data_IF_037789021695
#
_entry.id   IF_037789021695
#
_cell.length_a   1.000
_cell.length_b   1.000
_cell.length_c   1.000
_cell.angle_alpha   90.00
_cell.angle_beta   90.00
_cell.angle_gamma   90.00
#
_symmetry.space_group_name_H-M   'P 1'
#
loop_
_entity.id
_entity.type
_entity.pdbx_description
1 polymer ?
#
# COMPACT_ATOMS: atom_id res chain seq x y z
N UNK A 1 12.23 7.49 10.57
CA UNK A 1 11.20 7.95 11.68
C UNK A 1 10.45 8.86 11.39
N UNK A 2 9.49 8.54 10.26
CA UNK A 2 8.80 9.07 9.69
C UNK A 2 7.40 9.67 9.80
N UNK A 3 7.07 11.02 9.31
CA UNK A 3 6.45 12.08 10.18
C UNK A 3 5.18 11.74 10.52
N UNK A 4 4.33 10.84 10.59
CA UNK A 4 2.79 10.38 11.46
C UNK A 4 3.92 9.55 13.22
N UNK A 5 4.31 10.65 13.36
CA UNK A 5 4.53 11.14 14.88
C UNK A 5 3.50 11.35 15.64
N UNK A 6 2.39 10.56 15.61
CA UNK A 6 0.84 10.86 17.05
C UNK A 6 -0.12 10.29 16.46
N UNK A 7 -0.23 10.24 15.14
CA UNK A 7 -1.41 9.89 14.54
C UNK A 7 -2.23 8.88 13.30
N UNK A 8 -2.27 7.90 14.05
CA UNK A 8 -2.69 6.89 12.94
C UNK A 8 -3.52 7.56 12.17
N UNK A 9 -3.42 6.79 10.78
CA UNK A 9 -4.49 6.73 9.12
C UNK A 9 -5.76 6.42 9.76
N UNK A 10 -7.16 7.46 9.51
CA UNK A 10 -7.78 7.38 9.87
C UNK A 10 -8.83 6.11 8.43
N UNK A 11 -9.71 5.05 8.53
CA UNK A 11 -10.41 4.31 7.45
C UNK A 11 -10.30 5.12 6.35
N UNK A 12 -11.09 6.88 6.42
CA UNK A 12 -10.66 7.61 5.25
C UNK A 12 -9.95 7.62 4.44
N UNK A 13 -8.66 8.09 4.63
CA UNK A 13 -7.63 7.98 4.47
C UNK A 13 -6.98 6.96 4.23
N UNK A 14 -7.21 5.68 4.31
CA UNK A 14 -6.73 4.41 4.08
C UNK A 14 -7.50 4.04 2.74
N UNK A 15 -8.71 4.47 2.93
CA UNK A 15 -9.74 4.16 1.81
C UNK A 15 -9.33 5.28 0.57
N UNK A 16 -8.82 6.72 0.80
CA UNK A 16 -8.47 7.27 -0.13
C UNK A 16 -7.32 7.05 -1.40
N UNK A 17 -6.60 5.97 -0.24
CA UNK A 17 -4.53 5.93 -0.62
C UNK A 17 -5.46 4.29 -1.39
N UNK A 18 -6.21 3.67 -1.01
CA UNK A 18 -6.15 2.47 -1.72
C UNK A 18 -7.62 2.98 -3.26
N UNK A 19 -8.35 3.68 -2.85
CA UNK A 19 -8.90 4.22 -4.37
C UNK A 19 -7.73 4.68 -5.35
N UNK A 20 -6.65 5.50 -4.87
CA UNK A 20 -5.92 5.88 -5.91
C UNK A 20 -4.69 4.43 -5.86
N UNK A 21 -4.64 3.76 -5.56
CA UNK A 21 -3.55 2.61 -5.96
C UNK A 21 -4.49 1.67 -6.99
N UNK A 22 -5.84 1.58 -6.53
CA UNK A 22 -6.60 0.91 -7.86
C UNK A 22 -6.96 1.22 -9.20
N UNK A 23 -7.11 2.81 -9.05
CA UNK A 23 -6.93 3.72 -10.76
C UNK A 23 -5.24 3.46 -10.86
N UNK A 24 -4.78 3.48 -10.45
CA UNK A 24 -2.85 3.83 -11.11
C UNK A 24 -2.42 2.37 -11.37
N UNK A 25 -3.20 1.10 -10.56
CA UNK A 25 -2.55 -0.33 -10.62
C UNK A 25 -3.33 -0.79 -11.40
N UNK A 26 -3.30 -0.66 -13.25
CA UNK A 26 -4.15 -1.34 -14.46
C UNK A 26 -3.02 -2.65 -14.47
N UNK A 27 -2.05 -2.88 -14.37
CA UNK A 27 -2.13 -4.39 -14.60
C UNK A 27 -2.19 -5.65 -13.61
N UNK A 28 -2.78 -6.33 -14.31
CA UNK A 28 -2.91 -8.09 -13.10
C UNK A 28 -1.39 -8.20 -11.77
N UNK A 29 -0.27 -8.13 -12.66
CA UNK A 29 1.22 -8.54 -11.97
C UNK A 29 1.02 -7.32 -11.11
N UNK A 30 0.38 -6.45 -11.00
CA UNK A 30 0.59 -5.43 -10.10
C UNK A 30 -0.30 -5.81 -8.31
N UNK A 31 -0.86 -6.15 -8.91
CA UNK A 31 -1.76 -7.33 -6.91
C UNK A 31 -1.06 -8.73 -6.80
N UNK A 32 -0.12 -8.72 -6.96
CA UNK A 32 0.81 -10.40 -6.64
C UNK A 32 2.43 -9.58 -6.40
N UNK A 33 2.79 -8.13 -6.70
CA UNK A 33 4.12 -7.45 -6.33
C UNK A 33 4.54 -7.40 -5.23
N UNK A 34 5.42 -7.37 -5.18
CA UNK A 34 6.38 -7.44 -3.80
C UNK A 34 6.03 -5.89 -3.24
N UNK A 35 6.18 -4.89 -4.84
CA UNK A 35 6.12 -3.19 -4.33
C UNK A 35 4.81 -3.27 -3.18
N UNK A 36 3.33 -4.02 -4.18
CA UNK A 36 2.59 -3.79 -3.75
C UNK A 36 2.27 -4.58 -1.92
N UNK A 37 2.89 -5.31 -1.67
CA UNK A 37 2.92 -5.90 -0.09
C UNK A 37 3.76 -4.69 0.61
N UNK A 38 4.88 -4.03 -0.15
CA UNK A 38 5.86 -2.71 0.71
C UNK A 38 4.54 -1.70 1.42
N UNK A 39 3.91 -1.64 0.34
CA UNK A 39 2.82 -0.44 0.77
C UNK A 39 1.85 -0.85 1.40
N UNK A 40 0.88 -2.21 1.22
CA UNK A 40 0.07 -2.58 2.10
C UNK A 40 0.89 -2.56 4.06
N UNK A 41 1.72 -3.05 3.97
CA UNK A 41 2.27 -3.31 5.14
C UNK A 41 2.70 -2.08 5.73
N UNK A 42 3.05 -0.80 5.23
CA UNK A 42 3.40 0.18 5.62
C UNK A 42 1.89 0.69 6.09
N UNK A 43 0.96 0.55 5.52
CA UNK A 43 -0.47 1.22 6.03
C UNK A 43 -0.71 0.65 7.02
N UNK A 44 -0.60 -0.84 7.33
CA UNK A 44 -0.86 -1.46 8.20
C UNK A 44 -0.43 -0.67 9.67
N UNK A 45 0.87 -1.01 9.59
CA UNK A 45 1.54 -0.07 10.39
C UNK A 45 1.17 1.20 11.25
N UNK A 46 0.50 2.14 10.34
CA UNK A 46 0.12 3.25 10.35
C UNK A 46 -1.23 3.47 11.07
N UNK A 47 -1.93 2.44 10.38
CA UNK A 47 -3.62 2.22 10.26
C UNK A 47 -4.27 2.38 12.04
N UNK A 48 -5.12 2.84 11.75
CA UNK A 48 -6.23 3.02 13.37
C UNK A 48 -6.57 1.38 13.09
N UNK A 49 -6.84 1.19 14.75
CA UNK A 49 -7.16 -0.07 14.60
C UNK A 49 -8.80 -0.87 13.91
N UNK A 50 -9.44 0.28 13.72
CA UNK A 50 -10.94 0.32 12.44
C UNK A 50 -10.40 -0.19 11.11
N UNK A 51 -9.24 0.19 10.86
CA UNK A 51 -8.43 0.79 9.61
C UNK A 51 -8.46 -0.17 8.73
N UNK A 52 -7.48 -1.50 9.95
CA UNK A 52 -7.14 -2.78 9.30
C UNK A 52 -7.59 -3.55 8.64
N UNK A 53 -9.18 -3.49 9.19
CA UNK A 53 -9.74 -4.35 7.92
C UNK A 53 -10.15 -3.84 6.98
N UNK A 54 -9.32 -3.17 5.95
CA UNK A 54 -9.73 -2.94 4.44
C UNK A 54 -8.64 -3.41 4.24
N UNK A 55 -7.44 -3.20 4.83
CA UNK A 55 -6.10 -3.82 3.94
C UNK A 55 -6.14 -5.23 3.78
N UNK A 56 -6.53 -6.05 4.51
CA UNK A 56 -6.82 -7.93 4.38
C UNK A 56 -7.13 -7.95 2.87
N UNK A 57 -8.10 -7.37 2.48
CA UNK A 57 -8.47 -7.67 0.67
C UNK A 57 -7.29 -7.32 -0.24
N UNK A 58 -5.97 -6.69 0.40
CA UNK A 58 -4.53 -6.47 -0.46
C UNK A 58 -3.70 -7.27 -0.50
N UNK A 59 -3.41 -8.36 0.77
CA UNK A 59 -2.90 -9.10 0.93
C UNK A 59 -2.45 -9.33 0.44
N UNK A 60 -1.32 -9.52 -0.23
CA UNK A 60 -0.68 -11.57 -0.97
C UNK A 60 0.26 -12.12 -0.33
N UNK A 61 -0.09 -13.49 -0.31
CA UNK A 61 0.42 -14.87 0.41
C UNK A 61 1.59 -14.62 -0.28
N UNK A 62 2.89 -15.08 0.64
CA UNK A 62 4.14 -15.14 0.32
C UNK A 62 4.38 -15.96 -1.44
N UNK A 63 3.68 -16.81 -1.26
CA UNK A 63 4.25 -18.04 -2.42
C UNK A 63 3.44 -17.43 -3.81
N UNK A 64 2.29 -16.31 -3.47
CA UNK A 64 1.60 -15.65 -4.77
C UNK A 64 2.25 -14.38 -5.12
N UNK A 65 3.56 -14.07 -4.48
CA UNK A 65 4.33 -12.72 -4.27
C UNK A 65 5.32 -12.91 -5.30
N UNK A 66 5.14 -12.01 -6.61
CA UNK A 66 6.35 -12.03 -7.26
C UNK A 66 7.37 -10.93 -6.76
N UNK A 67 8.99 -11.26 -7.15
CA UNK A 67 9.84 -9.51 -6.76
C UNK A 67 9.56 -8.69 -7.72
N UNK A 68 10.03 -7.71 -7.48
CA UNK A 68 9.94 -6.43 -8.32
C UNK A 68 10.22 -6.89 -9.71
N UNK A 69 9.61 -6.00 -10.64
CA UNK A 69 9.41 -6.11 -12.43
C UNK A 69 10.18 -5.25 -12.68
N UNK A 70 10.94 -3.92 -12.14
CA UNK A 70 11.33 -2.78 -12.72
C UNK A 70 10.49 -1.85 -13.34
N UNK A 71 9.43 -1.86 -13.00
CA UNK A 71 8.13 -1.47 -13.73
C UNK A 71 8.73 0.48 -13.73
N UNK A 72 8.30 1.15 -14.60
CA UNK A 72 8.37 2.60 -14.35
C UNK A 72 7.08 3.35 -15.33
N UNK A 73 6.03 3.78 -14.88
CA UNK A 73 5.95 4.26 -13.14
C UNK A 73 5.26 2.90 -12.67
N UNK A 74 5.39 2.77 -11.35
CA UNK A 74 5.08 1.61 -10.47
C UNK A 74 4.55 2.13 -9.33
N UNK A 75 3.21 2.06 -9.47
CA UNK A 75 1.99 2.43 -9.02
C UNK A 75 2.09 2.43 -7.40
N UNK A 76 2.57 1.03 -6.99
CA UNK A 76 2.60 0.81 -5.24
C UNK A 76 3.62 1.65 -5.07
N UNK A 77 4.53 1.35 -5.78
CA UNK A 77 5.97 1.58 -5.33
C UNK A 77 5.82 3.52 -5.04
N UNK A 78 5.35 4.28 -6.29
CA UNK A 78 5.14 5.60 -6.41
C UNK A 78 4.33 6.23 -5.05
N UNK A 79 3.24 5.16 -4.87
CA UNK A 79 2.36 5.71 -3.82
C UNK A 79 3.27 5.41 -2.21
N UNK A 80 3.27 4.58 -2.25
CA UNK A 80 4.57 4.45 -0.79
C UNK A 80 5.71 5.34 -0.74
N UNK A 81 6.43 5.58 -1.94
CA UNK A 81 7.33 6.85 -1.73
C UNK A 81 6.49 8.09 -1.18
N UNK A 82 5.42 7.99 -1.76
CA UNK A 82 4.90 9.60 -1.72
C UNK A 82 4.27 9.56 0.13
N UNK A 83 3.96 7.93 1.11
CA UNK A 83 3.79 7.88 2.22
C UNK A 83 5.09 8.75 2.91
N UNK A 84 5.99 7.36 2.54
CA UNK A 84 7.56 8.04 3.33
C UNK A 84 7.90 9.57 3.27
N UNK A 85 7.56 10.25 2.36
CA UNK A 85 7.84 11.86 2.10
C UNK A 85 7.30 12.72 3.17
N UNK A 86 5.95 12.66 3.99
CA UNK A 86 5.23 13.28 5.06
C UNK A 86 5.87 13.02 6.21
#
# INVERSE_FOLDING_TARGET
MSAHAGKSLTAEQIRTLLDQLERAATREACWSCQCLQGFITELESDAAADARGLLEAYEVRPERRHGSLGCRPCPPADLFALTLRV
#
